data_IF_784577879985
#
_entry.id   IF_784577879985
#
_cell.length_a   1.000
_cell.length_b   1.000
_cell.length_c   1.000
_cell.angle_alpha   90.00
_cell.angle_beta   90.00
_cell.angle_gamma   90.00
#
_symmetry.space_group_name_H-M   'P 1'
#
loop_
_entity.id
_entity.type
_entity.pdbx_description
1 polymer ?
#
# COMPACT_ATOMS: atom_id res chain seq x y z
N UNK A 1 -2.37 -21.23 -43.70
CA UNK A 1 -3.70 -22.27 -43.59
C UNK A 1 -2.58 -23.26 -43.59
N UNK A 2 -1.64 -23.46 -42.99
CA UNK A 2 -1.14 -24.94 -43.11
C UNK A 2 -0.93 -24.75 -41.40
N UNK A 3 -1.00 -23.96 -40.83
CA UNK A 3 -0.81 -23.96 -39.23
C UNK A 3 -1.78 -24.57 -38.44
N UNK A 4 -3.31 -24.50 -38.76
CA UNK A 4 -4.60 -24.65 -38.68
C UNK A 4 -5.06 -25.68 -38.79
N UNK A 5 -4.81 -26.60 -39.82
CA UNK A 5 -4.67 -28.13 -40.17
C UNK A 5 -3.66 -28.50 -39.43
N UNK A 6 -2.50 -28.39 -39.13
CA UNK A 6 -1.96 -29.22 -38.32
C UNK A 6 -2.17 -29.13 -36.97
N UNK A 7 -3.17 -28.42 -36.61
CA UNK A 7 -4.34 -28.63 -34.73
C UNK A 7 -4.83 -29.53 -35.12
N UNK A 8 -5.99 -29.91 -36.24
CA UNK A 8 -7.16 -30.23 -36.34
C UNK A 8 -6.99 -31.62 -35.84
N UNK A 9 -6.14 -32.79 -35.88
CA UNK A 9 -6.15 -33.56 -34.88
C UNK A 9 -5.87 -33.96 -33.84
N UNK A 10 -5.16 -32.41 -33.26
CA UNK A 10 -5.22 -32.59 -31.95
C UNK A 10 -6.56 -32.27 -30.72
N UNK A 11 -7.12 -31.17 -31.81
CA UNK A 11 -8.26 -30.36 -30.99
C UNK A 11 -9.54 -31.40 -31.29
N UNK A 12 -9.29 -32.72 -32.70
CA UNK A 12 -10.29 -33.32 -32.45
C UNK A 12 -10.75 -34.41 -31.41
N UNK A 13 -9.21 -34.68 -30.92
CA UNK A 13 -9.02 -35.61 -29.85
C UNK A 13 -9.04 -35.31 -28.73
N UNK A 14 -9.63 -34.07 -28.26
CA UNK A 14 -9.56 -33.22 -27.24
C UNK A 14 -11.14 -32.83 -27.05
N UNK A 15 -11.40 -33.07 -28.13
CA UNK A 15 -13.42 -32.65 -28.25
C UNK A 15 -13.96 -33.94 -27.99
N UNK A 16 -13.02 -35.72 -28.17
CA UNK A 16 -13.62 -36.55 -27.72
C UNK A 16 -13.15 -37.01 -26.59
N UNK A 17 -12.24 -36.55 -26.01
CA UNK A 17 -11.89 -36.37 -24.47
C UNK A 17 -13.66 -36.09 -23.63
N UNK A 18 -13.55 -34.81 -24.04
CA UNK A 18 -14.61 -34.09 -23.41
C UNK A 18 -15.92 -34.66 -23.34
N UNK A 19 -16.31 -35.11 -24.70
CA UNK A 19 -17.94 -35.40 -25.15
C UNK A 19 -17.86 -36.84 -23.92
N UNK A 20 -16.83 -37.62 -24.12
CA UNK A 20 -16.70 -38.94 -23.47
C UNK A 20 -16.68 -38.71 -21.93
N UNK A 21 -15.96 -37.65 -21.19
CA UNK A 21 -16.04 -37.03 -19.83
C UNK A 21 -17.70 -36.46 -19.61
N UNK A 22 -18.13 -35.68 -20.29
CA UNK A 22 -19.35 -34.98 -20.37
C UNK A 22 -20.69 -36.48 -20.26
N UNK A 23 -20.70 -37.55 -21.17
CA UNK A 23 -21.28 -38.71 -20.93
C UNK A 23 -21.34 -39.36 -19.76
N UNK A 24 -19.96 -39.37 -19.25
CA UNK A 24 -19.81 -39.90 -17.57
C UNK A 24 -20.14 -39.22 -16.88
N UNK A 25 -20.14 -37.80 -16.94
CA UNK A 25 -20.91 -36.95 -16.02
C UNK A 25 -22.29 -36.93 -15.98
N UNK A 26 -23.41 -37.03 -17.20
CA UNK A 26 -24.53 -37.71 -17.85
C UNK A 26 -25.15 -38.72 -17.25
N UNK A 27 -24.03 -39.78 -16.92
CA UNK A 27 -24.57 -40.91 -16.29
C UNK A 27 -24.82 -40.86 -14.57
N UNK A 28 -23.93 -40.00 -13.96
CA UNK A 28 -23.97 -39.56 -13.02
C UNK A 28 -25.62 -38.78 -12.01
N UNK A 29 -25.90 -37.98 -13.06
CA UNK A 29 -26.84 -37.20 -13.01
C UNK A 29 -28.47 -38.26 -12.63
N UNK A 30 -29.23 -37.19 -12.10
CA UNK A 30 -30.52 -38.56 -12.12
C UNK A 30 -32.09 -38.17 -13.40
N UNK A 31 -32.29 -38.85 -13.60
CA UNK A 31 -33.11 -38.43 -14.86
C UNK A 31 -34.11 -37.63 -15.52
N UNK A 32 -34.65 -37.02 -14.25
CA UNK A 32 -34.99 -35.67 -13.98
C UNK A 32 -34.11 -34.18 -14.68
N UNK A 33 -32.79 -34.63 -14.13
CA UNK A 33 -31.91 -33.39 -14.59
C UNK A 33 -31.39 -33.49 -16.38
N UNK A 34 -31.39 -34.62 -16.99
CA UNK A 34 -31.09 -34.55 -18.29
C UNK A 34 -31.74 -34.02 -19.18
N UNK A 35 -32.78 -33.15 -19.14
CA UNK A 35 -33.97 -33.06 -20.10
C UNK A 35 -33.46 -31.63 -20.37
N UNK A 36 -32.09 -30.55 -19.84
CA UNK A 36 -32.41 -29.66 -20.44
C UNK A 36 -30.50 -29.34 -20.74
N UNK A 37 -29.91 -30.31 -20.77
CA UNK A 37 -28.49 -29.99 -21.28
C UNK A 37 -28.55 -30.60 -22.59
N UNK A 38 -27.89 -29.57 -23.58
CA UNK A 38 -27.47 -29.40 -25.37
C UNK A 38 -27.53 -31.08 -25.76
N UNK A 39 -28.42 -31.53 -25.71
CA UNK A 39 -28.41 -32.71 -26.31
C UNK A 39 -27.14 -33.19 -27.45
N UNK A 40 -26.64 -32.39 -27.80
CA UNK A 40 -25.61 -32.87 -29.23
C UNK A 40 -24.13 -33.00 -28.55
N UNK A 41 -23.16 -33.69 -28.91
CA UNK A 41 -22.11 -33.51 -28.58
C UNK A 41 -21.22 -32.14 -29.20
N UNK A 42 -20.11 -31.95 -28.78
CA UNK A 42 -19.36 -31.25 -28.92
C UNK A 42 -18.77 -31.27 -30.36
N UNK A 43 -19.07 -30.79 -31.16
CA UNK A 43 -17.96 -31.34 -32.83
C UNK A 43 -17.18 -30.29 -33.52
N UNK A 44 -15.78 -30.48 -33.64
CA UNK A 44 -14.92 -29.87 -34.60
C UNK A 44 -15.28 -28.36 -35.10
N UNK A 45 -16.75 -28.37 -35.99
CA UNK A 45 -17.23 -27.27 -36.81
C UNK A 45 -18.26 -26.69 -35.66
N UNK A 46 -18.47 -27.24 -34.62
CA UNK A 46 -18.90 -26.24 -33.51
C UNK A 46 -17.99 -25.41 -32.94
N UNK A 47 -17.13 -26.31 -32.23
CA UNK A 47 -15.89 -25.52 -31.77
C UNK A 47 -15.20 -24.20 -32.80
N UNK A 48 -14.70 -24.74 -34.17
CA UNK A 48 -14.14 -23.15 -34.53
C UNK A 48 -14.78 -22.52 -34.81
N UNK A 49 -16.29 -22.51 -34.81
CA UNK A 49 -17.57 -21.41 -35.23
C UNK A 49 -17.94 -21.13 -33.94
N UNK A 50 -17.37 -21.06 -32.89
CA UNK A 50 -18.03 -20.65 -31.41
C UNK A 50 -17.00 -19.24 -31.00
N UNK A 51 -17.82 -18.13 -30.81
CA UNK A 51 -17.45 -16.74 -30.46
C UNK A 51 -16.48 -17.40 -29.19
N UNK A 52 -15.61 -16.10 -29.50
CA UNK A 52 -14.77 -16.19 -27.91
C UNK A 52 -15.31 -15.66 -26.73
N UNK A 53 -16.85 -14.97 -26.25
CA UNK A 53 -17.85 -14.58 -25.77
C UNK A 53 -19.01 -16.07 -25.78
N UNK A 54 -18.82 -17.13 -26.06
CA UNK A 54 -19.46 -18.32 -25.88
C UNK A 54 -19.70 -18.45 -24.82
N UNK A 55 -20.83 -18.96 -24.14
CA UNK A 55 -20.95 -19.38 -22.67
C UNK A 55 -20.42 -20.30 -22.50
N UNK A 56 -20.02 -21.28 -23.61
CA UNK A 56 -19.43 -22.70 -23.42
C UNK A 56 -17.60 -22.02 -23.15
N UNK A 57 -16.99 -20.90 -23.14
CA UNK A 57 -15.86 -20.52 -22.16
C UNK A 57 -15.82 -19.76 -21.06
N UNK A 58 -17.06 -19.59 -20.62
CA UNK A 58 -17.58 -19.08 -19.61
C UNK A 58 -17.67 -20.33 -18.26
N UNK A 59 -16.20 -20.35 -17.44
CA UNK A 59 -16.27 -20.97 -16.48
C UNK A 59 -16.00 -22.86 -16.63
N UNK A 60 -15.62 -23.09 -16.73
CA UNK A 60 -14.64 -24.49 -17.26
C UNK A 60 -15.42 -25.77 -16.31
N UNK A 61 -15.85 -25.57 -15.27
CA UNK A 61 -15.89 -26.21 -14.25
C UNK A 61 -17.82 -26.27 -13.90
N UNK A 62 -18.36 -25.05 -13.96
CA UNK A 62 -19.80 -24.52 -14.17
C UNK A 62 -20.52 -24.54 -14.97
N UNK A 63 -20.57 -24.07 -16.20
CA UNK A 63 -21.68 -24.08 -17.29
C UNK A 63 -22.61 -25.35 -17.23
N UNK A 64 -22.44 -26.22 -16.86
CA UNK A 64 -23.46 -27.72 -16.60
C UNK A 64 -23.88 -27.63 -15.01
N UNK A 65 -23.59 -26.85 -14.33
CA UNK A 65 -23.49 -27.66 -12.64
C UNK A 65 -25.26 -26.54 -12.72
N UNK A 66 -26.23 -27.51 -11.88
CA UNK A 66 -27.47 -27.16 -11.67
C UNK A 66 -27.35 -26.49 -10.15
N UNK A 67 -26.57 -26.65 -9.43
CA UNK A 67 -26.77 -26.03 -8.01
C UNK A 67 -26.98 -24.99 -7.47
N UNK A 68 -27.54 -24.73 -6.79
CA UNK A 68 -28.12 -23.53 -6.37
C UNK A 68 -27.26 -21.91 -6.42
N UNK A 69 -26.09 -22.35 -5.99
CA UNK A 69 -25.09 -21.81 -5.92
C UNK A 69 -23.99 -21.28 -7.55
N UNK A 70 -24.71 -22.12 -8.78
CA UNK A 70 -24.42 -21.32 -10.15
C UNK A 70 -25.74 -21.10 -10.85
N UNK A 71 -27.34 -21.55 -10.52
CA UNK A 71 -28.40 -20.96 -11.10
C UNK A 71 -29.10 -19.85 -10.42
N UNK A 72 -29.19 -19.56 -9.02
CA UNK A 72 -30.04 -18.83 -8.25
C UNK A 72 -28.85 -17.56 -8.14
N UNK A 73 -29.44 -16.79 -8.48
CA UNK A 73 -29.18 -15.08 -8.31
C UNK A 73 -28.87 -14.85 -6.49
N UNK A 74 -29.70 -14.81 -5.95
CA UNK A 74 -29.71 -14.86 -4.46
C UNK A 74 -28.88 -15.45 -4.05
N UNK A 75 -28.65 -16.92 -3.96
CA UNK A 75 -27.81 -17.56 -3.44
C UNK A 75 -26.30 -17.18 -4.03
N UNK A 76 -26.13 -16.91 -5.33
CA UNK A 76 -24.63 -16.16 -5.45
C UNK A 76 -24.46 -14.50 -4.90
N UNK A 77 -25.50 -13.86 -4.93
CA UNK A 77 -25.48 -12.54 -4.45
C UNK A 77 -25.25 -12.54 -3.06
N UNK A 78 -25.92 -13.73 -2.17
CA UNK A 78 -25.41 -13.78 -0.69
C UNK A 78 -23.70 -14.66 -0.50
N UNK A 79 -23.34 -15.42 -1.43
CA UNK A 79 -21.91 -16.11 -1.44
C UNK A 79 -20.62 -14.83 -1.72
N UNK A 80 -21.51 -13.84 -2.59
CA UNK A 80 -20.77 -12.84 -3.33
C UNK A 80 -20.55 -12.08 -1.81
N UNK A 81 -21.38 -11.51 -0.97
CA UNK A 81 -21.70 -10.45 0.06
C UNK A 81 -20.78 -11.38 0.86
N UNK A 82 -20.91 -12.51 1.30
CA UNK A 82 -20.17 -13.38 2.13
C UNK A 82 -18.36 -13.10 1.81
N UNK A 83 -18.29 -13.31 0.80
CA UNK A 83 -16.66 -13.08 0.50
C UNK A 83 -15.97 -11.72 0.39
N UNK A 84 -16.97 -11.33 0.23
CA UNK A 84 -16.65 -9.64 0.51
C UNK A 84 -16.63 -9.25 1.63
N UNK A 85 -17.48 -9.63 2.76
CA UNK A 85 -16.75 -9.41 3.90
C UNK A 85 -15.49 -10.36 4.45
N UNK A 86 -15.59 -11.41 3.99
CA UNK A 86 -13.99 -11.88 4.32
C UNK A 86 -13.05 -11.17 4.13
N UNK A 87 -12.89 -11.01 2.65
CA UNK A 87 -12.05 -10.18 1.73
C UNK A 87 -11.48 -8.95 2.66
N UNK A 88 -12.75 -8.02 3.50
CA UNK A 88 -12.88 -6.70 3.76
C UNK A 88 -11.83 -7.03 5.23
N UNK A 89 -12.38 -8.30 5.91
CA UNK A 89 -11.80 -8.67 7.32
C UNK A 89 -9.97 -8.61 6.93
N UNK A 90 -10.23 -9.69 5.68
CA UNK A 90 -8.58 -9.63 5.70
C UNK A 90 -7.73 -8.53 5.61
N UNK A 91 -8.47 -8.08 4.68
CA UNK A 91 -7.35 -6.18 4.25
C UNK A 91 -7.37 -5.51 5.58
N UNK A 92 -8.31 -5.72 5.94
CA UNK A 92 -7.89 -4.89 7.43
C UNK A 92 -7.09 -5.29 8.11
N UNK A 93 -6.77 -6.68 8.63
CA UNK A 93 -5.77 -7.50 9.27
C UNK A 93 -4.42 -7.42 8.45
N UNK A 94 -4.37 -6.91 7.13
CA UNK A 94 -2.85 -6.63 6.44
C UNK A 94 -2.72 -5.18 7.07
N UNK A 95 -3.39 -4.20 6.56
CA UNK A 95 -3.40 -2.80 6.95
C UNK A 95 -3.50 -2.55 7.84
N UNK A 96 -3.47 -3.46 9.32
CA UNK A 96 -3.15 -3.20 10.64
C UNK A 96 -1.65 -3.53 11.00
N UNK A 97 -1.20 -4.49 10.35
CA UNK A 97 0.14 -5.46 10.13
C UNK A 97 1.28 -4.77 9.37
N UNK A 98 0.81 -3.48 8.43
CA UNK A 98 1.66 -3.00 7.48
C UNK A 98 1.75 -1.52 8.22
N UNK A 99 0.80 -1.52 8.77
CA UNK A 99 0.77 0.22 9.64
C UNK A 99 1.97 -0.43 10.91
N UNK A 100 2.38 -1.46 11.32
CA UNK A 100 3.06 -1.72 12.51
C UNK A 100 4.67 -1.92 12.29
N UNK A 101 4.46 -2.57 11.10
CA UNK A 101 5.62 -2.68 9.66
C UNK A 101 6.11 -1.05 9.42
N UNK A 102 5.88 -0.05 8.97
CA UNK A 102 6.03 1.43 8.74
C UNK A 102 6.24 2.14 10.10
N UNK A 103 5.67 1.67 11.41
CA UNK A 103 5.73 2.51 12.71
C UNK A 103 7.28 1.67 13.20
N UNK A 104 7.66 0.25 13.39
CA UNK A 104 8.81 -0.25 13.51
C UNK A 104 10.01 0.22 12.56
N UNK A 105 9.93 0.35 10.96
CA UNK A 105 10.54 0.72 10.60
C UNK A 105 10.81 2.31 10.46
N UNK A 106 10.25 3.10 10.93
CA UNK A 106 10.43 4.27 11.62
C UNK A 106 11.23 4.45 12.66
N UNK A 107 11.25 3.54 13.79
CA UNK A 107 11.88 3.96 15.43
C UNK A 107 12.82 3.35 15.10
N UNK A 108 13.33 2.08 13.58
CA UNK A 108 14.57 1.49 13.57
C UNK A 108 15.24 2.43 13.16
N UNK A 109 15.46 3.18 11.82
CA UNK A 109 15.74 4.05 11.10
C UNK A 109 16.20 5.06 12.11
N UNK A 110 15.01 5.78 13.22
CA UNK A 110 15.78 6.47 13.93
C UNK A 110 16.63 6.28 14.93
N UNK A 111 16.66 5.03 15.23
CA UNK A 111 17.60 4.34 16.10
C UNK A 111 18.87 4.16 15.40
N UNK A 112 18.97 3.26 13.99
CA UNK A 112 20.12 3.14 13.67
C UNK A 112 20.96 4.49 13.07
N UNK A 113 20.23 5.43 12.70
CA UNK A 113 20.77 7.33 12.47
C UNK A 113 21.61 7.60 13.67
N UNK A 114 20.59 7.47 14.82
CA UNK A 114 21.13 7.69 15.95
C UNK A 114 22.05 6.90 16.73
N UNK A 115 22.17 6.08 16.84
CA UNK A 115 23.63 5.21 16.81
C UNK A 115 24.60 5.43 15.86
N UNK A 116 24.93 5.28 15.00
CA UNK A 116 26.17 5.62 13.76
C UNK A 116 26.41 7.14 14.53
N UNK A 117 25.52 8.37 14.79
CA UNK A 117 26.11 9.39 15.15
C UNK A 117 26.72 9.24 16.48
N UNK A 118 26.27 8.43 17.53
CA UNK A 118 27.22 7.96 19.02
C UNK A 118 28.69 7.41 18.19
N UNK A 119 28.22 6.50 17.54
CA UNK A 119 29.38 5.56 17.74
C UNK A 119 30.11 6.23 16.46
N UNK A 120 30.39 7.19 15.84
CA UNK A 120 31.16 8.43 15.21
C UNK A 120 31.64 9.61 16.48
N UNK A 121 30.93 10.25 16.68
CA UNK A 121 31.33 10.61 17.99
C UNK A 121 32.49 10.59 19.40
N UNK A 122 32.19 8.95 19.61
CA UNK A 122 32.95 8.53 20.50
C UNK A 122 34.21 8.11 20.08
N UNK A 123 34.66 7.83 18.53
CA UNK A 123 35.67 7.47 18.06
C UNK A 123 36.30 8.93 17.83
N UNK A 124 35.50 9.74 18.07
CA UNK A 124 36.78 11.28 18.12
C UNK A 124 37.26 11.29 19.30
N UNK A 125 36.40 11.00 20.31
CA UNK A 125 36.70 11.24 21.73
C UNK A 125 38.47 10.31 22.14
N UNK A 126 38.31 9.44 21.56
CA UNK A 126 39.34 8.31 21.36
C UNK A 126 40.84 8.70 21.16
N UNK A 127 40.91 10.07 21.47
CA UNK A 127 42.34 10.25 20.67
C UNK A 127 44.01 10.17 21.67
N UNK A 128 43.41 9.84 23.13
CA UNK A 128 44.44 9.88 24.22
C UNK A 128 45.40 8.60 24.33
N UNK A 129 44.60 7.58 23.81
CA UNK A 129 45.18 6.08 23.95
C UNK A 129 45.70 5.20 22.64
N UNK A 130 46.66 5.73 22.47
CA UNK A 130 47.07 4.86 20.78
C UNK A 130 48.16 4.39 21.20
N UNK A 131 47.96 2.70 21.35
CA UNK A 131 48.56 1.44 21.64
C UNK A 131 48.87 1.35 19.68
N UNK A 132 50.23 0.80 19.39
CA UNK A 132 50.58 0.90 18.40
C UNK A 132 49.92 -0.20 17.09
N UNK A 133 48.46 -1.16 17.82
CA UNK A 133 48.13 -1.96 16.96
C UNK A 133 46.55 -1.64 16.85
N UNK A 134 46.44 -0.58 16.23
CA UNK A 134 45.01 -0.18 16.12
C UNK A 134 44.55 -0.44 14.71
N UNK A 135 43.50 -1.29 14.19
CA UNK A 135 42.67 -1.21 13.15
C UNK A 135 42.10 0.07 12.68
N UNK A 136 41.94 0.60 11.51
CA UNK A 136 41.75 2.24 11.05
C UNK A 136 40.95 2.44 12.28
N UNK A 137 41.22 3.90 12.55
CA UNK A 137 40.46 4.57 13.98
C UNK A 137 39.06 4.72 13.89
N UNK A 138 38.67 4.41 11.95
CA UNK A 138 37.05 4.80 11.23
C UNK A 138 36.23 3.90 10.74
N UNK A 139 37.48 2.29 10.92
CA UNK A 139 37.33 1.12 10.53
C UNK A 139 36.15 0.91 9.87
N UNK A 140 34.57 0.25 9.64
CA UNK A 140 33.89 0.07 8.58
C UNK A 140 33.01 1.53 9.13
N UNK A 141 33.03 1.99 9.48
CA UNK A 141 32.17 3.48 10.19
C UNK A 141 31.97 4.33 8.75
N UNK A 142 33.51 4.81 8.23
CA UNK A 142 33.08 5.56 6.76
C UNK A 142 32.57 5.01 6.09
N UNK A 143 31.49 5.37 5.36
CA UNK A 143 31.70 4.94 3.73
C UNK A 143 32.71 4.34 2.82
N UNK A 144 32.63 3.72 1.82
CA UNK A 144 33.55 3.50 0.99
C UNK A 144 33.83 4.50 -0.13
N UNK A 145 33.14 5.71 0.02
CA UNK A 145 33.25 6.49 -1.39
C UNK A 145 34.48 7.48 -0.80
N UNK A 146 35.27 7.41 -2.20
CA UNK A 146 36.71 8.49 -2.24
C UNK A 146 35.93 9.53 -2.53
N UNK A 147 36.62 10.73 -1.75
CA UNK A 147 35.97 11.96 -1.64
C UNK A 147 37.94 12.58 -2.20
N UNK A 148 38.28 11.66 -2.67
CA UNK A 148 39.65 12.54 -3.11
C UNK A 148 40.62 12.32 -1.94
N UNK A 149 41.65 13.29 -2.27
CA UNK A 149 42.62 13.02 -0.90
C UNK A 149 41.89 14.04 0.74
N UNK A 150 41.18 13.60 0.74
CA UNK A 150 39.98 13.54 1.96
C UNK A 150 40.68 13.21 3.44
N UNK A 151 41.02 13.58 4.09
CA UNK A 151 41.42 12.54 5.65
C UNK A 151 40.09 12.29 6.04
N UNK A 152 40.47 10.93 6.91
CA UNK A 152 39.22 10.44 7.23
C UNK A 152 38.53 10.85 8.32
N UNK A 153 39.35 12.17 8.91
CA UNK A 153 38.63 12.78 10.56
C UNK A 153 37.24 13.75 9.62
N UNK A 154 38.16 14.80 8.44
CA UNK A 154 37.02 15.55 7.24
C UNK A 154 35.78 14.75 6.96
N UNK A 155 36.30 13.23 6.56
CA UNK A 155 35.12 12.30 6.04
C UNK A 155 34.22 12.24 7.35
N UNK A 156 34.76 11.87 8.25
CA UNK A 156 33.54 11.61 9.29
C UNK A 156 32.63 12.98 9.88
N UNK A 157 33.37 14.02 10.03
CA UNK A 157 32.55 15.28 10.21
C UNK A 157 31.68 15.45 8.82
N UNK A 158 32.14 15.26 8.03
CA UNK A 158 31.28 14.90 6.74
C UNK A 158 29.68 14.40 7.07
N UNK A 159 30.43 13.14 7.55
CA UNK A 159 29.18 11.99 7.93
C UNK A 159 28.74 12.30 8.79
N UNK A 160 29.14 12.74 9.71
CA UNK A 160 28.42 13.30 11.20
C UNK A 160 27.63 14.80 10.55
N UNK A 161 27.53 15.48 9.85
CA UNK A 161 26.69 16.61 9.25
C UNK A 161 25.76 16.23 8.62
N UNK A 162 25.71 14.89 7.74
CA UNK A 162 24.71 14.50 6.84
C UNK A 162 24.01 13.49 7.87
N UNK A 163 24.24 12.91 8.53
CA UNK A 163 23.32 12.13 9.67
C UNK A 163 22.76 13.01 10.28
N UNK A 164 23.41 14.01 11.28
CA UNK A 164 22.24 14.93 11.80
C UNK A 164 21.40 15.04 10.32
N UNK A 165 21.29 16.05 9.42
CA UNK A 165 20.81 16.11 9.04
C UNK A 165 19.26 15.66 8.69
N UNK A 166 19.74 14.14 8.33
CA UNK A 166 19.25 13.57 7.76
C UNK A 166 18.23 12.53 9.26
N UNK A 167 18.75 13.13 10.11
CA UNK A 167 17.90 12.73 11.39
C UNK A 167 16.68 13.65 11.84
N UNK A 168 17.32 15.24 11.54
CA UNK A 168 16.47 16.04 11.48
C UNK A 168 15.06 15.91 10.53
N UNK A 169 15.18 15.49 9.07
CA UNK A 169 14.44 15.32 8.21
C UNK A 169 13.36 13.94 8.49
N UNK A 170 14.10 13.19 9.21
CA UNK A 170 13.29 11.79 9.62
C UNK A 170 12.24 12.03 10.89
N UNK A 171 13.15 12.82 11.64
CA UNK A 171 11.91 13.67 13.29
C UNK A 171 10.71 14.16 12.41
N UNK A 172 10.95 15.19 11.82
CA UNK A 172 9.69 16.32 10.94
C UNK A 172 8.87 15.51 10.42
N UNK A 173 9.31 14.04 9.44
CA UNK A 173 8.46 13.08 9.19
C UNK A 173 7.42 12.49 9.88
N UNK A 174 8.55 11.89 10.73
CA UNK A 174 7.92 11.13 12.30
C UNK A 174 6.59 12.07 12.98
N UNK A 175 6.74 13.26 13.24
CA UNK A 175 5.94 13.89 13.97
C UNK A 175 4.81 14.83 13.36
N UNK A 176 4.99 14.76 11.80
CA UNK A 176 3.87 15.42 10.76
C UNK A 176 3.15 14.15 10.68
N UNK A 177 3.62 13.00 11.11
CA UNK A 177 2.71 11.86 10.26
C UNK A 177 2.18 11.46 12.07
N UNK A 178 2.47 12.19 12.85
CA UNK A 178 1.89 11.77 15.21
C UNK A 178 -0.08 11.62 14.56
N UNK A 179 -0.33 12.82 14.10
CA UNK A 179 -2.01 12.95 14.31
C UNK A 179 -2.46 11.83 13.32
N UNK A 180 -1.93 11.64 12.27
CA UNK A 180 -2.56 10.47 11.20
C UNK A 180 -2.41 9.52 11.74
N UNK A 181 -1.65 8.70 12.10
CA UNK A 181 -1.01 7.41 12.95
C UNK A 181 -1.99 7.36 14.21
N UNK A 182 -2.25 7.66 15.15
CA UNK A 182 -3.19 8.28 16.02
C UNK A 182 -4.43 7.83 15.66
N UNK A 183 -5.22 8.40 14.79
CA UNK A 183 -6.19 8.56 13.95
C UNK A 183 -6.70 6.93 13.01
N UNK A 184 -5.61 6.16 12.51
CA UNK A 184 -5.99 5.53 11.71
C UNK A 184 -5.53 4.03 13.01
N UNK A 185 -4.44 3.96 13.62
CA UNK A 185 -4.24 3.37 15.13
C UNK A 185 -5.12 2.96 15.92
N UNK A 186 -6.57 4.44 16.35
CA UNK A 186 -7.61 4.65 17.09
C UNK A 186 -8.88 3.45 16.06
N UNK A 187 -8.59 3.42 14.79
CA UNK A 187 -9.73 3.16 13.61
C UNK A 187 -9.26 1.39 13.43
N UNK A 188 -8.27 1.51 13.26
CA UNK A 188 -7.94 -0.24 13.31
C UNK A 188 -7.80 -1.51 14.69
N UNK A 189 -7.95 -0.35 15.53
CA UNK A 189 -7.55 -1.20 16.80
C UNK A 189 -8.36 -1.13 17.77
N UNK A 190 -8.73 0.18 18.04
CA UNK A 190 -10.12 0.71 18.92
C UNK A 190 -9.22 1.47 19.98
N UNK A 191 -10.05 1.99 20.93
CA UNK A 191 -9.61 2.18 22.47
C UNK A 191 -8.32 1.34 23.06
N UNK A 192 -7.96 0.55 22.25
CA UNK A 192 -6.71 -0.31 23.16
C UNK A 192 -5.43 0.91 23.52
N UNK A 193 -4.54 0.14 24.38
CA UNK A 193 -3.87 1.32 24.75
C UNK A 193 -2.63 1.15 23.82
N UNK A 194 -1.78 2.43 23.83
CA UNK A 194 -0.78 2.21 22.62
C UNK A 194 0.46 1.40 22.74
N UNK A 195 0.98 0.23 22.59
CA UNK A 195 1.68 -0.33 23.26
C UNK A 195 3.06 -0.30 22.04
N UNK A 196 2.72 0.24 20.72
CA UNK A 196 4.09 0.41 20.10
C UNK A 196 5.36 1.35 20.68
N UNK A 197 6.19 1.15 20.32
CA UNK A 197 7.56 1.85 20.77
C UNK A 197 7.61 3.69 20.11
N UNK A 198 6.78 3.46 18.93
CA UNK A 198 6.58 4.71 18.09
C UNK A 198 6.27 6.05 18.84
N UNK A 199 5.42 5.42 19.84
CA UNK A 199 3.88 6.21 20.47
C UNK A 199 5.09 7.03 21.74
N UNK A 200 6.00 6.39 22.55
CA UNK A 200 6.56 6.51 23.67
C UNK A 200 7.79 7.08 22.87
N UNK A 201 8.68 7.14 21.82
CA UNK A 201 9.74 8.05 20.62
C UNK A 201 8.90 9.45 20.53
N UNK A 202 7.32 9.33 19.96
CA UNK A 202 6.84 10.21 19.41
C UNK A 202 6.90 11.65 20.42
N UNK A 203 6.53 11.23 21.61
CA UNK A 203 6.20 11.53 23.12
C UNK A 203 7.19 12.18 23.04
N UNK A 204 8.25 11.80 23.34
CA UNK A 204 10.11 12.55 23.71
C UNK A 204 10.41 13.41 23.11
N UNK A 205 10.22 12.89 21.27
CA UNK A 205 10.58 14.16 20.68
C UNK A 205 10.00 15.51 20.42
N UNK A 206 8.59 15.32 20.47
CA UNK A 206 7.53 16.28 20.93
C UNK A 206 8.20 17.23 22.19
N UNK A 207 8.85 16.12 22.83
CA UNK A 207 8.81 16.77 24.68
C UNK A 207 10.54 17.93 24.05
N UNK A 208 11.31 17.35 23.47
CA UNK A 208 12.73 17.97 23.27
C UNK A 208 11.95 18.90 22.28
N UNK A 209 11.68 19.03 21.28
CA UNK A 209 11.22 20.47 20.19
C UNK A 209 10.66 21.32 21.23
N UNK A 210 9.64 21.21 22.42
CA UNK A 210 8.96 22.57 23.01
C UNK A 210 10.06 22.87 24.17
N UNK A 211 11.31 21.97 24.45
CA UNK A 211 12.33 22.59 25.36
C UNK A 211 13.32 23.45 24.87
N UNK A 212 13.35 23.63 23.78
CA UNK A 212 14.66 24.46 22.56
C UNK A 212 13.44 26.01 22.47
N UNK A 213 14.00 27.04 23.10
CA UNK A 213 13.64 28.39 22.59
C UNK A 213 13.90 28.68 21.35
N UNK A 214 12.93 29.18 20.60
CA UNK A 214 13.23 29.62 19.61
C UNK A 214 14.25 30.97 19.47
N UNK A 215 15.42 30.80 18.64
CA UNK A 215 16.29 31.33 18.88
C UNK A 215 15.41 32.70 18.11
N UNK A 216 15.32 33.71 19.11
CA UNK A 216 14.68 35.33 18.65
C UNK A 216 15.59 35.61 17.65
N UNK A 217 14.88 36.01 16.32
CA UNK A 217 15.60 36.96 15.23
C UNK A 217 14.71 38.22 15.51
N UNK A 218 15.80 39.12 15.97
CA UNK A 218 14.84 40.44 16.30
C UNK A 218 14.52 40.61 15.04
N UNK A 219 13.13 41.26 14.75
CA UNK A 219 12.14 42.13 14.35
C UNK A 219 12.42 43.30 14.88
N UNK A 220 13.14 44.28 13.70
CA UNK A 220 12.95 45.63 14.09
C UNK A 220 11.72 46.25 13.99
N UNK A 221 11.49 47.01 14.99
CA UNK A 221 9.84 47.34 14.72
C UNK A 221 9.41 48.15 13.74
N UNK A 222 8.09 48.88 13.34
CA UNK A 222 7.24 49.18 12.69
C UNK A 222 7.26 49.76 11.12
N UNK A 223 6.00 49.50 10.71
CA UNK A 223 5.39 50.19 9.60
C UNK A 223 4.23 49.83 10.22
N UNK A 224 3.08 50.97 10.26
CA UNK A 224 1.76 50.95 10.96
C UNK A 224 0.69 50.51 10.03
N UNK A 225 -0.85 50.43 10.78
CA UNK A 225 -2.02 49.60 10.22
C UNK A 225 -2.55 50.35 9.31
N UNK A 226 -2.90 49.35 7.88
CA UNK A 226 -3.84 49.25 6.58
C UNK A 226 -5.16 48.61 6.92
N UNK A 227 -5.83 48.50 7.67
CA UNK A 227 -7.38 48.37 6.44
C UNK A 227 -7.35 46.45 6.62
N UNK A 228 -8.17 46.52 7.61
CA UNK A 228 -9.16 44.84 7.04
C UNK A 228 -9.83 44.84 5.53
N UNK A 229 -9.61 43.79 5.36
CA UNK A 229 -10.14 43.29 4.03
C UNK A 229 -10.89 41.91 4.64
N UNK A 230 -12.44 42.04 4.47
CA UNK A 230 -13.08 40.82 4.90
C UNK A 230 -12.62 40.13 4.02
N UNK A 231 -12.36 38.51 4.77
CA UNK A 231 -12.35 37.38 4.27
C UNK A 231 -13.71 36.51 4.76
N UNK A 232 -13.72 36.41 2.79
CA UNK A 232 -15.44 35.65 2.50
C UNK A 232 -14.75 34.26 2.74
N UNK A 233 -15.31 33.77 3.62
CA UNK A 233 -15.39 32.47 4.27
C UNK A 233 -15.87 31.51 3.25
N UNK A 234 -15.20 30.23 3.30
CA UNK A 234 -15.85 29.06 2.59
C UNK A 234 -16.97 28.74 1.99
N UNK A 235 -17.83 29.43 3.11
CA UNK A 235 -19.12 28.56 3.20
C UNK A 235 -19.84 30.01 2.24
N UNK A 236 -19.51 31.02 1.82
CA UNK A 236 -20.08 32.12 0.97
C UNK A 236 -19.98 32.04 -0.65
N UNK A 237 -18.96 31.07 -0.87
CA UNK A 237 -18.38 31.01 -1.73
C UNK A 237 -19.10 29.59 -2.42
N UNK A 238 -19.75 28.75 -1.30
CA UNK A 238 -20.83 27.82 -1.72
C UNK A 238 -22.20 27.98 -2.07
N UNK A 239 -22.43 29.46 -1.16
CA UNK A 239 -24.33 29.36 -1.45
C UNK A 239 -23.94 30.21 -3.34
N UNK A 240 -22.93 30.66 -3.74
CA UNK A 240 -22.83 31.60 -4.94
C UNK A 240 -22.68 30.63 -5.58
N UNK A 241 -22.62 29.06 -6.03
CA UNK A 241 -22.31 28.75 -7.16
C UNK A 241 -23.77 27.09 -7.00
N UNK A 242 -24.66 27.68 -6.03
CA UNK A 242 -25.76 26.49 -6.67
C UNK A 242 -27.05 27.84 -7.10
N UNK A 243 -26.75 28.98 -6.72
CA UNK A 243 -27.68 29.99 -7.47
C UNK A 243 -27.32 30.13 -8.71
N UNK A 244 -26.70 29.39 -9.31
CA UNK A 244 -26.08 29.95 -10.92
C UNK A 244 -26.45 28.20 -11.47
N UNK A 245 -27.15 27.76 -10.91
CA UNK A 245 -28.05 26.39 -11.36
C UNK A 245 -29.37 26.56 -11.70
N UNK A 246 -30.31 27.31 -11.16
CA UNK A 246 -31.76 27.48 -11.39
C UNK A 246 -32.36 28.38 -12.44
N UNK A 247 -31.16 29.13 -13.31
CA UNK A 247 -31.66 29.53 -14.68
C UNK A 247 -32.13 29.06 -15.58
N UNK A 248 -31.79 27.68 -15.91
CA UNK A 248 -31.46 27.02 -17.05
C UNK A 248 -31.92 26.14 -17.22
N UNK A 249 -33.34 26.56 -17.05
CA UNK A 249 -34.86 25.22 -17.03
C UNK A 249 -36.16 26.59 -17.28
N UNK A 250 -35.76 27.63 -17.73
CA UNK A 250 -36.99 27.99 -18.81
C UNK A 250 -36.33 28.31 -19.75
N UNK A 251 -37.19 28.43 -21.31
CA UNK A 251 -37.38 28.74 -22.57
C UNK A 251 -35.81 27.98 -23.59
N UNK A 252 -36.34 26.99 -23.48
CA UNK A 252 -36.75 26.80 -25.55
C UNK A 252 -37.02 25.06 -25.34
#
# INVERSE_FOLDING_TARGET
MAAVERRKQPIETTIKKYNEYRAKFQALLAPDEHQDLDPQDLTYRKFVNMSLDDAFWQDVYLYNSREPWACNSDVRAGIQAMLATQRADEEMSFIRNELSSALSWAVNIYNSITGKIREIELSESDEDEIDDEMESRWGDLLPSISLGDCEDDVKAQLVLNVLNDQLVKHKDIMLGWAPDVRSLWNMLHGEIPQRHEWFELITTLASQDNATPPLTAQTDEQIGPNEEGDEVTASELFIGMMDLNEDLHVAN
#
